data_IF_702360271573
#
_entry.id   IF_702360271573
#
_cell.length_a   1.000
_cell.length_b   1.000
_cell.length_c   1.000
_cell.angle_alpha   90.00
_cell.angle_beta   90.00
_cell.angle_gamma   90.00
#
_symmetry.space_group_name_H-M   'P 1'
#
loop_
_entity.id
_entity.type
_entity.pdbx_description
1 polymer ?
#
# COMPACT_ATOMS: atom_id res chain seq x y z
N UNK A 1 26.07 3.63 -4.24
CA UNK A 1 27.14 3.11 -3.34
C UNK A 1 28.30 2.91 -4.73
N UNK A 2 29.57 3.09 -4.00
CA UNK A 2 30.86 2.93 -5.32
C UNK A 2 31.62 1.83 -4.40
N UNK A 3 30.91 -0.22 -4.26
CA UNK A 3 32.12 -0.35 -3.80
C UNK A 3 31.77 -1.86 -3.92
N UNK A 4 32.79 -3.24 -3.93
CA UNK A 4 32.43 -4.49 -3.90
C UNK A 4 30.77 -4.77 -3.49
N UNK A 5 30.06 -6.25 -4.19
CA UNK A 5 29.27 -6.72 -3.25
C UNK A 5 29.81 -7.91 -2.39
N UNK A 6 29.47 -7.75 -1.17
CA UNK A 6 30.07 -8.81 -0.43
C UNK A 6 29.45 -9.82 -0.27
N UNK A 7 28.17 -9.55 -0.43
CA UNK A 7 26.57 -10.61 -0.30
C UNK A 7 25.14 -10.25 -0.99
N UNK A 8 24.27 -11.15 -1.80
CA UNK A 8 23.19 -10.95 -2.19
C UNK A 8 22.37 -11.73 -1.73
N UNK A 9 21.39 -11.46 -0.92
CA UNK A 9 20.00 -12.50 -1.12
C UNK A 9 19.08 -12.35 -1.78
N UNK A 10 18.44 -13.19 -2.76
CA UNK A 10 16.91 -12.64 -3.15
C UNK A 10 15.82 -12.86 -1.84
N UNK A 11 14.78 -11.88 -2.00
CA UNK A 11 14.05 -11.88 -0.97
C UNK A 11 12.55 -12.50 -1.72
N UNK A 12 12.02 -13.17 -1.27
CA UNK A 12 10.85 -13.94 -1.94
C UNK A 12 9.72 -13.38 -1.11
N UNK A 13 9.54 -11.25 -1.40
CA UNK A 13 8.68 -10.86 -1.55
C UNK A 13 8.74 -9.53 -2.52
N UNK A 14 7.26 -9.51 -2.26
CA UNK A 14 7.27 -8.63 -4.33
C UNK A 14 6.96 -9.52 -5.11
N UNK A 15 5.54 -9.55 -5.74
CA UNK A 15 4.91 -9.64 -6.78
C UNK A 15 5.32 -8.69 -8.19
N UNK A 16 5.68 -7.71 -7.83
CA UNK A 16 5.97 -6.56 -8.81
C UNK A 16 7.21 -6.69 -9.47
N UNK A 17 8.53 -7.28 -9.20
CA UNK A 17 9.37 -7.02 -9.64
C UNK A 17 9.92 -8.12 -9.91
N UNK A 18 11.37 -8.19 -11.14
CA UNK A 18 11.60 -8.97 -11.70
C UNK A 18 13.17 -9.16 -10.73
N UNK A 19 13.49 -8.83 -9.92
CA UNK A 19 14.51 -9.07 -9.09
C UNK A 19 14.01 -8.04 -7.78
N UNK A 20 14.29 -8.45 -6.18
CA UNK A 20 13.94 -8.05 -4.97
C UNK A 20 15.49 -9.06 -4.30
N UNK A 21 16.53 -7.89 -4.04
CA UNK A 21 17.61 -8.49 -3.34
C UNK A 21 17.87 -7.89 -2.54
N UNK A 22 18.39 -8.29 -0.88
CA UNK A 22 19.25 -7.55 0.38
C UNK A 22 20.91 -7.61 -0.46
N UNK A 23 21.16 -6.38 -0.55
CA UNK A 23 23.04 -6.12 -1.02
C UNK A 23 23.36 -5.90 -0.02
N UNK A 24 24.54 -6.45 0.62
CA UNK A 24 25.35 -6.04 1.44
C UNK A 24 26.80 -5.65 0.92
N UNK A 25 27.13 -4.38 1.13
CA UNK A 25 28.39 -3.64 1.33
C UNK A 25 29.25 -3.41 1.96
N UNK A 26 30.53 -3.10 2.20
CA UNK A 26 30.92 -2.22 3.34
C UNK A 26 30.48 -1.21 3.67
N UNK A 27 29.93 -0.26 2.69
CA UNK A 27 29.26 0.69 3.57
C UNK A 27 27.62 0.37 3.75
N UNK A 28 27.54 -0.90 4.32
CA UNK A 28 25.71 -1.69 4.81
C UNK A 28 25.48 -2.26 3.65
N UNK A 29 23.80 -2.64 4.24
CA UNK A 29 22.67 -3.12 3.89
C UNK A 29 22.01 -1.83 2.91
N UNK A 30 21.82 -2.27 1.34
CA UNK A 30 20.70 -2.24 0.65
C UNK A 30 19.67 -2.68 -0.16
N UNK A 31 18.33 -2.61 0.20
CA UNK A 31 17.38 -3.04 -0.89
C UNK A 31 17.35 -2.95 -1.83
N UNK A 32 17.26 -3.82 -2.70
CA UNK A 32 17.38 -3.63 -4.08
C UNK A 32 16.08 -4.02 -5.38
N UNK A 33 15.63 -3.09 -5.84
CA UNK A 33 14.07 -4.27 -6.62
C UNK A 33 14.89 -3.65 -8.31
N UNK A 34 14.39 -4.51 -8.95
CA UNK A 34 14.98 -4.25 -10.31
C UNK A 34 13.80 -4.99 -11.10
N UNK A 35 13.56 -4.16 -11.90
CA UNK A 35 12.51 -4.03 -13.28
C UNK A 35 13.18 -4.46 -14.89
N UNK A 36 13.10 -5.00 -16.15
CA UNK A 36 13.47 -5.13 -17.35
C UNK A 36 12.69 -3.72 -17.98
N UNK A 37 14.07 -2.71 -18.35
CA UNK A 37 13.55 -1.85 -18.69
C UNK A 37 12.15 -1.44 -19.93
N UNK A 38 12.68 -2.41 -20.50
CA UNK A 38 11.17 -2.57 -21.49
C UNK A 38 10.32 -3.13 -21.31
N UNK A 39 9.89 -3.59 -19.93
CA UNK A 39 8.53 -4.25 -19.25
C UNK A 39 7.34 -3.33 -19.14
N UNK A 40 6.28 -3.63 -19.73
CA UNK A 40 5.17 -2.39 -19.74
C UNK A 40 4.81 -1.85 -18.32
N UNK A 41 5.39 -2.71 -16.73
CA UNK A 41 4.65 -1.82 -15.60
C UNK A 41 6.05 -1.17 -15.53
N UNK A 42 7.34 -1.06 -16.05
CA UNK A 42 8.29 -0.01 -15.33
C UNK A 42 7.73 1.65 -15.03
N UNK A 43 6.91 1.71 -15.54
CA UNK A 43 6.02 2.92 -14.79
C UNK A 43 6.02 2.89 -13.45
N UNK A 44 5.75 1.63 -12.91
CA UNK A 44 5.35 1.40 -11.33
C UNK A 44 6.91 1.78 -11.17
N UNK A 45 7.79 1.12 -11.17
CA UNK A 45 9.06 1.51 -10.42
C UNK A 45 9.24 3.17 -10.46
N UNK A 46 9.38 3.60 -11.54
CA UNK A 46 9.56 5.12 -12.10
C UNK A 46 8.97 5.68 -10.97
N UNK A 47 7.33 5.73 -10.70
CA UNK A 47 6.41 6.52 -9.65
C UNK A 47 6.92 6.32 -8.21
N UNK A 48 7.68 4.99 -7.78
CA UNK A 48 8.14 4.98 -6.51
C UNK A 48 9.20 5.49 -6.13
N UNK A 49 10.46 5.44 -7.61
CA UNK A 49 11.27 6.56 -7.67
C UNK A 49 10.75 7.56 -7.07
N UNK A 50 10.30 8.27 -7.91
CA UNK A 50 9.39 9.98 -8.47
C UNK A 50 9.27 10.24 -6.31
N UNK A 51 8.03 9.18 -6.09
CA UNK A 51 7.70 9.20 -4.93
C UNK A 51 8.30 9.47 -3.40
N UNK A 52 9.69 8.66 -3.81
CA UNK A 52 10.40 8.51 -2.85
C UNK A 52 10.59 9.44 -1.28
N UNK A 53 10.87 11.01 -2.17
CA UNK A 53 11.34 11.89 -1.67
C UNK A 53 10.34 12.53 -0.68
N UNK A 54 8.85 12.18 -1.22
CA UNK A 54 7.75 12.69 -0.24
C UNK A 54 7.05 11.46 0.62
N UNK A 55 7.91 10.88 1.26
CA UNK A 55 6.97 9.67 1.90
C UNK A 55 7.82 9.69 2.64
N UNK A 56 8.65 10.37 2.80
CA UNK A 56 10.29 10.35 4.28
C UNK A 56 9.00 10.96 5.47
N UNK A 57 9.34 10.79 6.96
CA UNK A 57 10.24 9.62 7.27
C UNK A 57 9.09 8.13 7.28
N UNK A 58 8.25 8.22 6.77
CA UNK A 58 7.07 6.85 6.63
C UNK A 58 7.40 5.35 5.91
N UNK A 59 8.53 6.08 4.80
CA UNK A 59 9.33 4.96 3.80
C UNK A 59 10.74 5.29 3.91
N UNK A 60 11.09 3.56 3.30
CA UNK A 60 12.77 3.67 3.15
C UNK A 60 12.99 4.79 1.73
N UNK A 61 14.06 5.43 2.23
CA UNK A 61 14.75 6.39 1.03
C UNK A 61 14.98 5.81 0.52
N UNK A 62 14.99 6.04 -1.32
CA UNK A 62 15.72 5.87 -2.25
C UNK A 62 16.71 6.53 -2.10
N UNK A 63 17.81 5.40 -2.70
CA UNK A 63 19.04 6.59 -2.21
C UNK A 63 19.55 6.49 -3.96
N UNK A 64 19.12 5.68 -4.78
CA UNK A 64 19.79 5.54 -6.01
C UNK A 64 18.88 4.71 -6.81
N UNK A 65 18.98 5.35 -8.15
CA UNK A 65 18.13 4.82 -9.98
C UNK A 65 19.06 4.69 -10.82
N UNK A 66 19.42 3.63 -10.98
CA UNK A 66 20.02 3.26 -12.28
C UNK A 66 19.72 2.87 -13.34
N UNK A 67 19.63 2.91 -14.51
CA UNK A 67 19.27 2.08 -15.64
C UNK A 67 20.15 1.76 -16.62
N UNK A 68 20.50 0.49 -16.70
CA UNK A 68 21.77 0.07 -17.20
C UNK A 68 21.59 -1.46 -18.12
N UNK A 69 22.23 -1.53 -19.03
CA UNK A 69 21.83 -3.28 -19.80
C UNK A 69 20.43 -3.63 -19.92
N UNK A 70 19.31 -2.82 -20.12
CA UNK A 70 18.23 -3.02 -20.04
C UNK A 70 17.45 -3.28 -18.70
N UNK A 71 18.15 -2.41 -17.88
CA UNK A 71 17.34 -2.92 -16.46
C UNK A 71 17.34 -1.47 -15.85
N UNK A 72 15.92 -0.99 -14.80
CA UNK A 72 15.62 -0.20 -14.30
C UNK A 72 16.04 -0.87 -13.01
N UNK A 73 16.69 -0.47 -12.20
CA UNK A 73 17.10 -0.50 -10.37
C UNK A 73 17.18 0.31 -9.58
N UNK A 74 16.48 0.32 -8.55
CA UNK A 74 16.43 1.11 -7.57
C UNK A 74 17.00 0.36 -5.99
N UNK A 75 17.44 1.14 -5.53
CA UNK A 75 18.60 0.87 -4.63
C UNK A 75 17.59 1.62 -3.32
N UNK A 76 17.11 1.01 -1.90
CA UNK A 76 16.38 2.00 -1.15
C UNK A 76 17.36 1.26 0.26
N UNK A 77 17.58 2.33 1.30
CA UNK A 77 17.79 2.06 2.58
C UNK A 77 17.15 1.07 3.35
N UNK A 78 18.17 -0.23 3.27
CA UNK A 78 17.63 -1.46 4.30
C UNK A 78 17.01 -1.14 5.57
N UNK A 79 15.55 -1.36 5.73
CA UNK A 79 14.72 -2.08 6.44
C UNK A 79 14.80 -3.06 7.40
N UNK A 80 16.04 -3.56 9.06
CA UNK A 80 15.38 -4.45 9.37
C UNK A 80 14.24 -4.07 10.33
N UNK A 81 13.74 -5.74 10.49
CA UNK A 81 12.49 -6.01 11.35
C UNK A 81 11.69 -7.12 10.61
N UNK A 82 10.79 -7.23 11.12
CA UNK A 82 9.97 -8.29 10.72
C UNK A 82 8.12 -7.40 9.41
N UNK A 83 7.76 -8.12 8.71
CA UNK A 83 6.30 -7.83 8.10
C UNK A 83 5.65 -7.76 9.16
N UNK A 84 4.49 -6.63 9.64
CA UNK A 84 3.77 -6.68 10.27
C UNK A 84 2.91 -7.78 10.04
N UNK A 85 2.71 -8.30 11.38
CA UNK A 85 1.31 -9.32 11.29
C UNK A 85 0.10 -9.03 12.01
N UNK A 86 -1.03 -8.79 11.39
CA UNK A 86 -2.35 -8.12 12.15
C UNK A 86 -3.05 -8.85 13.19
N UNK A 87 -2.38 -10.16 13.42
CA UNK A 87 -3.01 -10.26 14.52
C UNK A 87 -2.25 -10.20 16.37
N UNK A 88 -0.98 -9.13 15.62
CA UNK A 88 -0.73 -8.67 16.86
C UNK A 88 -0.80 -7.14 17.28
N UNK A 89 -0.95 -7.24 18.57
CA UNK A 89 -1.36 -5.33 19.25
C UNK A 89 -0.46 -4.56 18.67
N UNK A 90 0.71 -5.11 18.90
CA UNK A 90 1.99 -3.75 18.74
C UNK A 90 1.76 -3.50 17.08
N UNK A 91 2.17 -4.86 16.63
CA UNK A 91 1.98 -4.21 14.91
C UNK A 91 1.31 -3.49 14.66
N UNK A 92 -0.40 -3.70 14.66
CA UNK A 92 -1.49 -3.08 14.59
C UNK A 92 -1.39 -1.44 15.10
N UNK A 93 -1.20 -1.46 16.07
CA UNK A 93 -0.70 -0.18 16.63
C UNK A 93 0.53 0.27 15.90
N UNK A 94 1.27 -0.45 15.76
CA UNK A 94 2.72 0.92 14.64
C UNK A 94 2.19 0.88 13.30
N UNK A 95 0.75 0.34 12.87
CA UNK A 95 0.80 0.49 11.28
C UNK A 95 -0.49 1.17 11.60
N UNK A 96 -1.01 1.71 12.41
CA UNK A 96 -2.19 2.85 12.58
C UNK A 96 -1.34 3.71 12.59
N UNK A 97 -0.39 3.92 13.47
CA UNK A 97 0.46 5.19 14.21
C UNK A 97 1.35 5.73 12.43
N UNK A 98 1.68 4.97 11.60
CA UNK A 98 2.53 5.39 10.38
C UNK A 98 1.24 5.83 9.11
N UNK A 99 0.20 4.98 9.60
CA UNK A 99 -1.06 5.56 8.86
C UNK A 99 -1.34 6.91 8.99
N UNK A 100 -1.45 6.99 10.28
CA UNK A 100 -1.86 8.50 10.52
C UNK A 100 -0.57 9.49 10.53
N UNK A 101 0.51 9.02 10.40
CA UNK A 101 1.46 9.74 10.00
C UNK A 101 1.19 10.19 8.17
N UNK A 102 1.14 8.90 7.51
CA UNK A 102 0.69 9.16 6.33
C UNK A 102 -0.41 10.11 5.78
N UNK A 103 -1.24 10.48 6.47
CA UNK A 103 -2.34 11.34 6.31
C UNK A 103 -1.69 12.52 6.22
N UNK A 104 -0.53 13.28 7.04
CA UNK A 104 0.02 14.80 7.25
C UNK A 104 1.23 14.55 6.26
N UNK A 105 1.42 13.88 5.16
CA UNK A 105 2.15 13.94 4.10
C UNK A 105 1.32 14.72 2.79
N UNK A 106 2.51 15.16 2.55
CA UNK A 106 1.58 16.41 0.93
C UNK A 106 2.37 15.30 -0.49
N UNK A 107 2.15 14.64 -1.48
CA UNK A 107 2.71 14.64 -2.70
C UNK A 107 2.41 15.64 -3.71
N UNK A 108 3.19 16.51 -4.19
CA UNK A 108 3.24 17.33 -5.12
C UNK A 108 1.66 17.14 -6.51
N UNK A 109 0.90 18.03 -6.41
CA UNK A 109 -0.07 18.07 -7.64
C UNK A 109 0.81 17.72 -9.04
N UNK A 110 1.75 17.95 -9.16
CA UNK A 110 2.57 17.64 -10.34
C UNK A 110 3.15 15.77 -10.86
N UNK A 111 2.74 15.08 -9.47
CA UNK A 111 3.41 13.80 -9.38
C UNK A 111 2.25 13.25 -9.97
N UNK A 112 2.51 12.07 -11.39
CA UNK A 112 1.47 11.93 -11.65
C UNK A 112 1.25 10.35 -10.45
N UNK A 113 -0.08 10.50 -9.94
CA UNK A 113 -0.82 9.34 -9.41
C UNK A 113 -2.01 8.75 -9.93
N UNK A 114 -2.18 7.76 -9.55
CA UNK A 114 -3.90 6.96 -9.43
C UNK A 114 -4.44 8.38 -9.28
N UNK A 115 -5.93 8.04 -9.64
CA UNK A 115 -7.08 8.98 -9.24
C UNK A 115 -8.10 8.42 -8.55
N UNK A 116 -8.79 8.33 -7.34
CA UNK A 116 -9.09 7.10 -6.54
C UNK A 116 -10.71 7.55 -6.96
N UNK A 117 -11.28 8.45 -7.86
CA UNK A 117 -12.38 8.62 -8.57
C UNK A 117 -12.68 7.57 -10.14
N UNK A 118 -11.35 7.93 -10.15
CA UNK A 118 -11.32 6.80 -11.75
C UNK A 118 -10.53 5.11 -11.11
N UNK A 119 -10.30 5.04 -10.36
CA UNK A 119 -9.86 3.84 -10.24
C UNK A 119 -10.74 2.76 -9.01
N UNK A 120 -11.88 3.59 -8.28
CA UNK A 120 -12.71 2.91 -7.78
C UNK A 120 -13.89 3.53 -8.67
N UNK A 121 -14.07 4.38 -9.08
CA UNK A 121 -15.38 4.47 -9.16
C UNK A 121 -15.91 3.79 -11.29
N UNK A 122 -14.80 3.10 -11.02
CA UNK A 122 -15.04 1.82 -12.45
C UNK A 122 -15.80 1.16 -11.93
N UNK A 123 -16.10 0.88 -10.52
CA UNK A 123 -17.18 -0.29 -10.48
C UNK A 123 -18.09 0.38 -10.09
N UNK A 124 -18.57 1.85 -9.69
CA UNK A 124 -19.87 2.78 -9.22
C UNK A 124 -20.47 2.94 -10.78
N UNK A 125 -21.67 2.76 -10.91
CA UNK A 125 -22.25 2.95 -12.04
C UNK A 125 -23.08 4.72 -11.72
N UNK A 126 -23.01 5.23 -10.97
CA UNK A 126 -23.35 6.71 -10.40
C UNK A 126 -22.01 7.35 -10.40
N UNK A 127 -22.28 8.30 -11.47
CA UNK A 127 -20.80 9.20 -11.46
C UNK A 127 -21.24 10.16 -10.07
N UNK A 128 -21.93 10.24 -9.66
CA UNK A 128 -22.12 11.31 -8.05
C UNK A 128 -21.71 10.12 -7.05
N UNK A 129 -21.44 8.95 -6.88
CA UNK A 129 -21.47 8.71 -5.89
C UNK A 129 -19.62 7.94 -6.41
N UNK A 130 -19.17 8.34 -7.63
CA UNK A 130 -17.45 8.67 -7.43
C UNK A 130 -16.83 10.05 -7.06
N UNK A 131 -17.73 10.84 -7.14
CA UNK A 131 -17.06 11.91 -6.69
C UNK A 131 -16.93 12.11 -5.22
N UNK A 132 -17.97 11.18 -4.26
CA UNK A 132 -17.62 10.89 -3.05
C UNK A 132 -15.89 10.73 -2.61
N UNK A 133 -15.16 10.36 -4.07
CA UNK A 133 -14.11 9.51 -3.28
C UNK A 133 -12.87 10.65 -3.25
N UNK A 134 -13.19 11.78 -4.00
CA UNK A 134 -12.27 12.56 -4.48
C UNK A 134 -11.84 13.43 -3.19
N UNK A 135 -10.73 13.77 -3.40
CA UNK A 135 -9.48 13.94 -2.43
C UNK A 135 -8.41 14.37 -2.59
N UNK A 136 -7.09 15.46 -2.06
CA UNK A 136 -6.11 15.53 -2.25
C UNK A 136 -5.07 14.79 -1.54
N UNK A 137 -5.37 14.19 -0.64
CA UNK A 137 -4.40 13.01 0.22
C UNK A 137 -3.91 11.92 -0.70
N UNK A 138 -2.16 12.00 0.17
CA UNK A 138 -1.79 10.99 -0.83
C UNK A 138 -2.31 9.83 0.12
N UNK A 139 -2.23 8.59 -0.89
CA UNK A 139 -2.75 7.15 -0.91
C UNK A 139 -1.87 6.11 -0.30
N UNK A 140 -1.24 5.18 0.25
CA UNK A 140 -0.87 4.22 0.10
C UNK A 140 -1.71 3.03 -1.08
N UNK A 141 -2.76 3.09 -0.38
CA UNK A 141 -4.31 1.81 -1.27
C UNK A 141 -4.22 0.41 -0.68
N UNK A 142 -2.43 -0.27 -0.68
CA UNK A 142 -2.09 -1.47 -0.72
C UNK A 142 -1.83 -1.80 1.05
N UNK A 143 -2.63 -1.83 2.08
CA UNK A 143 -2.11 -2.00 3.32
C UNK A 143 -1.78 -3.81 3.60
N UNK A 144 -1.36 -4.47 2.62
CA UNK A 144 -0.77 -5.82 2.64
C UNK A 144 -0.24 -6.14 3.87
N UNK A 145 0.11 -6.92 4.67
CA UNK A 145 0.69 -6.81 5.62
C UNK A 145 2.24 -7.19 5.38
N UNK A 146 2.64 -7.45 3.96
CA UNK A 146 4.14 -7.83 3.45
C UNK A 146 4.44 -6.44 2.96
N UNK A 147 3.85 -4.86 3.12
CA UNK A 147 4.19 -3.98 2.66
C UNK A 147 4.26 -3.02 3.98
N UNK A 148 4.44 -3.35 5.04
CA UNK A 148 4.16 -3.06 6.36
C UNK A 148 5.40 -3.85 7.33
N UNK A 149 6.68 -2.96 7.49
CA UNK A 149 8.08 -3.12 8.05
C UNK A 149 7.86 -3.22 9.67
N UNK A 150 8.21 -3.44 10.25
CA UNK A 150 7.96 -3.24 11.54
C UNK A 150 9.53 -3.61 12.29
N UNK A 151 10.10 -2.43 12.26
CA UNK A 151 11.48 -2.14 13.05
C UNK A 151 11.46 -2.82 14.32
N UNK A 152 12.72 -3.25 14.73
CA UNK A 152 13.49 -3.48 16.10
C UNK A 152 12.75 -2.67 17.06
N UNK A 153 12.90 -1.43 16.80
CA UNK A 153 11.90 -0.12 17.55
C UNK A 153 10.66 -0.16 18.14
N UNK A 154 10.05 -0.84 16.78
CA UNK A 154 8.64 -0.97 17.20
C UNK A 154 8.07 -0.12 15.87
N UNK A 155 8.44 0.83 15.22
CA UNK A 155 7.87 1.72 14.08
C UNK A 155 8.00 1.30 12.92
N UNK A 156 6.67 1.29 12.42
CA UNK A 156 6.09 0.48 11.26
C UNK A 156 6.43 1.66 9.86
N UNK A 157 7.35 0.97 9.25
CA UNK A 157 8.08 1.83 7.45
C UNK A 157 6.49 1.06 6.54
N UNK A 158 6.42 1.65 5.58
CA UNK A 158 5.43 1.63 4.57
C UNK A 158 6.78 1.28 3.24
N UNK A 159 6.02 0.26 2.58
CA UNK A 159 7.17 -0.22 1.45
C UNK A 159 6.01 -0.54 0.28
N UNK A 160 6.45 -0.41 -0.94
CA UNK A 160 5.97 -0.49 -2.45
C UNK A 160 4.93 0.25 -2.51
N UNK A 161 5.16 1.73 -3.25
CA UNK A 161 4.48 2.37 -3.56
C UNK A 161 3.82 2.63 -4.88
N UNK A 162 3.84 1.35 -5.88
CA UNK A 162 3.26 1.73 -7.17
C UNK A 162 2.11 2.14 -7.28
N UNK A 163 1.58 1.95 -6.82
CA UNK A 163 -0.13 2.12 -6.45
C UNK A 163 -0.72 3.29 -5.79
N UNK A 164 -0.08 4.21 -5.39
CA UNK A 164 -0.18 5.66 -4.52
C UNK A 164 -1.48 6.33 -5.61
N UNK A 165 -2.11 6.80 -4.62
CA UNK A 165 -3.09 7.30 -5.31
C UNK A 165 -3.71 8.23 -4.69
N UNK A 166 -4.24 9.71 -5.50
CA UNK A 166 -4.62 10.47 -4.89
C UNK A 166 -6.31 10.72 -4.72
N UNK A 167 -6.82 10.57 -3.49
CA UNK A 167 -7.84 10.77 -3.28
C UNK A 167 -8.66 10.97 -1.57
N UNK A 168 -9.60 10.57 -1.24
CA UNK A 168 -10.14 11.30 0.01
C UNK A 168 -9.13 10.57 1.18
N UNK A 169 -8.84 11.26 2.34
CA UNK A 169 -7.49 10.15 3.30
C UNK A 169 -8.22 8.89 4.35
N UNK A 170 -9.85 9.34 4.13
CA UNK A 170 -10.53 7.88 4.79
C UNK A 170 -10.14 6.69 3.99
N UNK A 171 -9.96 6.94 2.88
CA UNK A 171 -9.65 5.71 1.83
C UNK A 171 -8.74 4.69 2.69
N UNK A 172 -7.45 4.72 3.25
CA UNK A 172 -6.56 3.84 3.10
C UNK A 172 -7.22 2.91 4.57
N UNK A 173 -7.46 3.70 5.66
CA UNK A 173 -8.43 3.05 6.55
C UNK A 173 -9.40 1.94 6.24
N UNK A 174 -9.93 2.46 5.24
CA UNK A 174 -11.00 1.51 4.39
C UNK A 174 -10.30 0.22 3.73
N UNK A 175 -9.08 0.65 2.78
CA UNK A 175 -8.30 -0.46 2.37
C UNK A 175 -7.90 -1.48 3.36
N UNK A 176 -7.03 -0.84 4.73
CA UNK A 176 -6.86 -1.50 5.71
C UNK A 176 -8.14 -2.76 6.49
N UNK A 177 -9.11 -2.03 6.44
CA UNK A 177 -10.28 -3.15 7.30
C UNK A 177 -10.60 -4.48 6.40
N UNK A 178 -10.18 -4.38 5.44
CA UNK A 178 -10.06 -5.61 4.11
C UNK A 178 -9.19 -6.88 4.66
N UNK A 179 -7.90 -6.33 4.93
CA UNK A 179 -6.70 -6.77 5.56
C UNK A 179 -7.03 -7.25 6.72
N UNK A 180 -7.32 -6.49 7.98
CA UNK A 180 -7.57 -6.93 9.05
C UNK A 180 -8.67 -8.17 9.24
N UNK A 181 -9.91 -7.78 8.42
CA UNK A 181 -10.70 -8.82 8.11
C UNK A 181 -10.32 -10.55 7.37
N UNK A 182 -9.34 -10.13 6.39
CA UNK A 182 -8.64 -10.88 6.05
C UNK A 182 -8.44 -11.85 7.05
N UNK A 183 -7.35 -11.22 7.97
CA UNK A 183 -6.09 -11.57 9.02
C UNK A 183 -7.39 -12.07 10.15
N UNK A 184 -8.51 -11.89 9.90
CA UNK A 184 -9.60 -13.02 10.70
C UNK A 184 -10.59 -11.96 12.12
N UNK A 185 -10.49 -10.70 11.65
CA UNK A 185 -11.44 -9.61 12.75
C UNK A 185 -12.58 -9.57 12.22
N UNK A 186 -13.64 -9.51 12.78
CA UNK A 186 -15.00 -9.29 12.79
C UNK A 186 -15.16 -7.82 11.98
N UNK A 187 -15.79 -7.15 10.96
CA UNK A 187 -15.49 -6.01 10.53
C UNK A 187 -16.22 -5.17 11.39
N UNK A 188 -16.67 -5.14 12.64
CA UNK A 188 -16.88 -4.16 13.82
C UNK A 188 -15.72 -3.85 14.25
N UNK A 189 -14.52 -5.19 14.33
CA UNK A 189 -13.65 -4.95 15.65
C UNK A 189 -11.94 -4.40 14.65
N UNK A 190 -12.12 -4.57 13.04
CA UNK A 190 -12.32 -3.54 12.14
C UNK A 190 -11.98 -2.36 11.73
N UNK A 191 -13.12 -1.84 12.03
CA UNK A 191 -13.81 -0.46 12.27
C UNK A 191 -13.36 0.27 13.50
N UNK A 192 -12.99 -0.66 14.68
CA UNK A 192 -12.30 0.02 15.65
C UNK A 192 -10.88 0.04 15.65
N UNK A 193 -10.05 -0.31 14.50
CA UNK A 193 -8.69 -0.21 14.44
C UNK A 193 -9.12 1.37 13.39
N UNK A 194 -9.52 1.44 12.21
CA UNK A 194 -9.73 2.65 11.30
C UNK A 194 -10.32 3.48 12.21
N UNK A 195 -11.19 3.65 13.16
CA UNK A 195 -11.65 4.60 13.92
C UNK A 195 -10.57 5.24 15.17
N UNK A 196 -9.36 4.95 15.36
CA UNK A 196 -7.88 5.36 15.65
C UNK A 196 -7.40 6.50 14.50
N UNK A 197 -7.35 6.20 13.17
CA UNK A 197 -6.96 7.16 12.28
C UNK A 197 -7.95 8.62 12.04
N UNK A 198 -7.09 9.78 12.44
CA UNK A 198 -7.68 10.98 12.32
C UNK A 198 -9.05 11.04 11.24
N UNK A 199 -7.97 10.43 10.27
CA UNK A 199 -8.35 10.79 8.42
C UNK A 199 -9.87 9.85 8.46
N UNK A 200 -10.08 9.01 9.69
CA UNK A 200 -11.17 8.09 9.06
C UNK A 200 -12.88 8.63 9.16
N UNK A 201 -12.68 9.95 10.41
CA UNK A 201 -13.34 10.67 10.95
C UNK A 201 -13.79 11.49 9.78
N UNK A 202 -13.34 12.07 8.87
CA UNK A 202 -13.76 12.86 7.74
C UNK A 202 -14.89 12.46 6.68
N UNK A 203 -14.73 10.99 6.94
CA UNK A 203 -16.10 9.79 6.25
C UNK A 203 -17.57 10.18 6.76
N UNK A 204 -18.82 10.30 5.83
CA UNK A 204 -19.93 10.04 6.51
C UNK A 204 -20.41 8.70 5.89
N UNK A 205 -21.34 7.87 6.72
CA UNK A 205 -21.50 6.86 6.49
C UNK A 205 -22.13 6.05 5.34
N UNK A 206 -22.36 7.02 4.86
CA UNK A 206 -22.60 7.03 2.70
C UNK A 206 -21.38 6.48 2.08
N UNK A 207 -20.86 7.71 2.15
CA UNK A 207 -19.31 7.52 1.45
C UNK A 207 -18.88 5.88 1.83
N UNK A 208 -18.79 5.48 3.18
CA UNK A 208 -17.58 4.30 3.87
C UNK A 208 -18.50 3.25 3.29
N UNK A 209 -19.72 3.26 2.54
CA UNK A 209 -21.01 2.42 2.35
C UNK A 209 -20.81 2.04 0.99
N UNK A 210 -20.66 2.99 0.21
CA UNK A 210 -19.95 3.41 -1.04
C UNK A 210 -18.95 2.86 -1.88
N UNK A 211 -18.09 3.07 -0.39
CA UNK A 211 -16.75 2.83 -1.46
C UNK A 211 -16.11 0.91 -1.06
N UNK A 212 -17.28 0.87 0.35
CA UNK A 212 -16.53 -0.67 1.17
C UNK A 212 -17.64 -1.81 -0.54
N UNK A 213 -18.33 -1.05 -1.30
CA UNK A 213 -18.94 -1.83 -2.29
C UNK A 213 -18.19 -1.34 -3.92
N UNK A 214 -17.71 -0.23 -4.05
CA UNK A 214 -16.16 -0.66 -5.11
C UNK A 214 -15.17 -1.18 -4.53
N UNK A 215 -14.61 -1.42 -2.99
CA UNK A 215 -13.57 -1.94 -2.87
C UNK A 215 -14.06 -3.78 -2.96
N UNK A 216 -15.17 -4.19 -2.77
CA UNK A 216 -15.70 -5.23 -2.86
C UNK A 216 -16.03 -5.86 -4.25
N UNK A 217 -16.59 -5.05 -4.98
CA UNK A 217 -16.25 -5.15 -6.70
C UNK A 217 -15.28 -5.65 -7.68
N UNK A 218 -14.24 -4.39 -6.95
CA UNK A 218 -12.21 -4.60 -7.10
C UNK A 218 -12.14 -6.02 -6.83
N UNK A 219 -12.30 -6.26 -5.59
CA UNK A 219 -11.63 -7.66 -5.14
C UNK A 219 -12.41 -9.05 -5.88
N UNK A 220 -13.42 -8.46 -6.31
CA UNK A 220 -14.30 -10.31 -6.92
C UNK A 220 -13.91 -9.97 -8.60
N UNK A 221 -13.56 -8.75 -9.23
CA UNK A 221 -12.58 -8.64 -10.44
C UNK A 221 -11.40 -9.02 -10.60
N UNK A 222 -10.52 -8.81 -9.28
CA UNK A 222 -9.05 -9.49 -9.26
C UNK A 222 -9.20 -10.72 -8.90
N UNK A 223 -10.35 -11.06 -8.41
CA UNK A 223 -10.06 -12.86 -7.38
C UNK A 223 -10.75 -13.57 -9.11
N UNK A 224 -11.50 -12.44 -10.04
CA UNK A 224 -11.91 -13.57 -11.36
C UNK A 224 -10.42 -13.86 -11.99
N UNK A 225 -9.61 -12.40 -12.47
CA UNK A 225 -8.49 -12.55 -13.41
C UNK A 225 -7.35 -13.23 -12.58
N UNK A 226 -7.56 -13.48 -11.57
CA UNK A 226 -6.37 -14.44 -10.88
C UNK A 226 -6.40 -15.13 -9.94
N UNK A 227 -7.27 -16.21 -10.12
CA UNK A 227 -8.04 -16.91 -9.06
C UNK A 227 -7.01 -17.90 -8.13
N UNK A 228 -7.01 -17.05 -6.93
CA UNK A 228 -6.34 -17.90 -6.40
C UNK A 228 -7.06 -18.26 -4.61
N UNK A 229 -6.08 -18.75 -3.56
CA UNK A 229 -6.75 -18.93 -2.48
C UNK A 229 -6.94 -16.83 -1.89
N UNK A 230 -5.88 -16.86 -1.65
CA UNK A 230 -5.68 -15.57 -1.85
C UNK A 230 -7.08 -14.30 -1.77
N UNK A 231 -6.63 -14.47 -3.22
CA UNK A 231 -7.59 -13.83 -3.80
C UNK A 231 -8.97 -13.58 -4.07
N UNK A 232 -9.34 -14.99 -3.61
CA UNK A 232 -11.04 -15.48 -3.14
C UNK A 232 -11.05 -15.01 -1.86
N UNK A 233 -10.27 -15.46 -1.07
CA UNK A 233 -10.19 -14.84 0.61
C UNK A 233 -10.45 -13.49 0.64
N UNK A 234 -9.65 -12.59 0.20
CA UNK A 234 -9.36 -11.00 -0.04
C UNK A 234 -10.63 -10.62 -0.70
N UNK A 235 -11.54 -11.19 -1.60
CA UNK A 235 -12.81 -10.67 -1.68
C UNK A 235 -13.30 -11.16 -0.95
N UNK A 236 -13.57 -12.07 -0.26
CA UNK A 236 -14.56 -12.71 0.93
C UNK A 236 -14.77 -11.24 2.28
N UNK A 237 -13.55 -11.17 2.05
CA UNK A 237 -13.22 -10.19 3.41
C UNK A 237 -14.12 -8.80 2.93
N UNK A 238 -13.50 -8.29 1.81
CA UNK A 238 -14.10 -7.20 1.22
C UNK A 238 -15.91 -7.10 1.09
N UNK A 239 -15.89 -8.13 1.00
CA UNK A 239 -17.62 -8.33 0.93
C UNK A 239 -18.34 -8.92 1.92
N UNK A 240 -17.68 -9.43 3.10
CA UNK A 240 -17.81 -9.09 4.54
C UNK A 240 -17.48 -7.78 4.98
N UNK A 241 -17.01 -6.94 4.99
CA UNK A 241 -16.68 -5.68 5.39
C UNK A 241 -18.11 -4.71 4.79
N UNK A 242 -18.30 -5.12 3.03
CA UNK A 242 -19.53 -4.64 2.47
C UNK A 242 -20.76 -4.58 3.18
N UNK A 243 -21.26 -6.08 3.26
CA UNK A 243 -22.28 -6.56 4.26
C UNK A 243 -22.71 -5.70 5.19
N UNK A 244 -21.28 -5.90 6.26
CA UNK A 244 -21.38 -4.93 7.39
C UNK A 244 -22.15 -3.38 7.46
N UNK A 245 -21.75 -2.78 6.65
CA UNK A 245 -21.74 -1.12 6.25
C UNK A 245 -23.36 -0.91 5.79
N UNK A 246 -23.60 -2.36 4.54
CA UNK A 246 -24.97 -1.82 4.25
C UNK A 246 -25.96 -2.50 5.04
N UNK A 247 -25.70 -2.62 6.36
CA UNK A 247 -26.95 -3.24 7.79
C UNK A 247 -27.14 -2.07 8.21
N UNK A 248 -25.94 -1.41 8.41
CA UNK A 248 -26.58 -0.33 9.36
C UNK A 248 -27.49 1.24 8.79
#
# INVERSE_FOLDING_TARGET
MTGPILRAESVIAGFSSHLAAVVDTADGRTFVKGMRADDPEVWTQHREAELGPHVDPIGPRVRWQITSDGWDILGFDYVAGHFADYRIDSDLQATAATMTALGRLHAPRTLELKDAERRWGAYLPDPTERALLAGDALLHTDWNYSNVLITESGVAHLVDWPWATRGAGWIDPGCWIVWLVFAGQQPDEAERWAARIPAWHSASDHQLAVFATALAEEWSATAQRNPNVWTRSLRDAARQWQRHRLAR
#
